data_IF_377785671835
#
_entry.id   IF_377785671835
#
_cell.length_a   1.000
_cell.length_b   1.000
_cell.length_c   1.000
_cell.angle_alpha   90.00
_cell.angle_beta   90.00
_cell.angle_gamma   90.00
#
_symmetry.space_group_name_H-M   'P 1'
#
loop_
_entity.id
_entity.type
_entity.pdbx_description
1 polymer ?
#
# COMPACT_ATOMS: atom_id res chain seq x y z
N UNK A 1 -8.16 8.38 8.82
CA UNK A 1 -9.16 9.99 8.18
C UNK A 1 -9.01 9.91 7.11
N UNK A 2 -9.45 10.12 6.01
CA UNK A 2 -9.43 10.38 4.56
C UNK A 2 -8.78 11.53 4.09
N UNK A 3 -8.72 12.59 5.03
CA UNK A 3 -7.91 14.08 4.77
C UNK A 3 -6.32 14.09 5.69
N UNK A 4 -6.24 13.30 6.53
CA UNK A 4 -4.26 13.26 7.10
C UNK A 4 -3.29 13.01 6.12
N UNK A 5 -2.97 13.93 5.74
CA UNK A 5 -1.42 14.07 5.06
C UNK A 5 -0.35 12.96 5.33
N UNK A 6 -0.48 11.89 5.80
CA UNK A 6 0.64 10.67 6.22
C UNK A 6 -0.18 10.10 5.30
N UNK A 7 0.35 8.97 4.96
CA UNK A 7 0.60 7.80 4.37
C UNK A 7 -0.43 6.66 4.99
N UNK A 8 -1.34 6.50 4.04
CA UNK A 8 -2.67 5.23 4.70
C UNK A 8 -1.98 4.38 5.22
N UNK A 9 -3.12 3.48 5.87
CA UNK A 9 -2.20 2.28 6.36
C UNK A 9 -3.68 1.34 6.88
N UNK A 10 -4.94 2.11 6.52
CA UNK A 10 -5.95 1.10 6.70
C UNK A 10 -6.71 1.44 5.48
N UNK A 11 -7.21 0.32 4.97
CA UNK A 11 -8.71 0.13 3.67
C UNK A 11 -9.28 1.13 3.76
N UNK A 12 -9.60 1.21 4.89
CA UNK A 12 -10.78 1.94 5.03
C UNK A 12 -10.22 3.91 4.75
N UNK A 13 -9.03 4.17 4.56
CA UNK A 13 -8.97 5.61 4.28
C UNK A 13 -8.17 5.67 3.17
N UNK A 14 -8.22 4.57 2.40
CA UNK A 14 -7.37 4.59 1.01
C UNK A 14 -8.31 4.50 -0.02
N UNK A 15 -8.71 5.83 -0.24
CA UNK A 15 -9.89 6.00 -1.38
C UNK A 15 -9.30 5.53 -2.43
N UNK A 16 -10.19 5.07 -3.12
CA UNK A 16 -10.22 4.52 -4.73
C UNK A 16 -8.71 3.65 -5.42
N UNK A 17 -8.13 2.61 -4.24
CA UNK A 17 -6.99 1.61 -4.88
C UNK A 17 -7.65 0.34 -4.93
N UNK A 18 -8.93 -0.31 -4.84
CA UNK A 18 -9.33 -1.06 -4.57
C UNK A 18 -8.84 -2.26 -5.37
N UNK A 19 -8.46 -1.89 -6.91
CA UNK A 19 -7.86 -3.16 -8.26
C UNK A 19 -6.42 -2.90 -7.86
N UNK A 20 -5.78 -1.90 -7.36
CA UNK A 20 -4.45 -1.98 -7.08
C UNK A 20 -4.16 -2.42 -5.74
N UNK A 21 -5.10 -2.26 -4.77
CA UNK A 21 -4.58 -3.43 -4.01
C UNK A 21 -5.15 -4.78 -3.60
N UNK A 22 -6.12 -5.38 -4.56
CA UNK A 22 -6.13 -6.69 -4.89
C UNK A 22 -4.77 -7.36 -5.33
N UNK A 23 -4.52 -6.31 -6.40
CA UNK A 23 -3.49 -6.37 -6.93
C UNK A 23 -2.11 -7.11 -6.53
N UNK A 24 -2.07 -6.20 -5.47
CA UNK A 24 -0.87 -6.29 -4.44
C UNK A 24 -0.76 -7.47 -3.55
N UNK A 25 -2.03 -7.74 -2.95
CA UNK A 25 -2.02 -8.50 -1.83
C UNK A 25 -2.43 -10.10 -2.84
N UNK A 26 -2.57 -10.07 -3.60
CA UNK A 26 -2.43 -10.99 -4.52
C UNK A 26 -1.11 -11.80 -5.25
N UNK A 27 0.02 -11.05 -5.31
CA UNK A 27 1.32 -11.11 -5.62
C UNK A 27 2.23 -10.68 -4.43
N UNK A 28 1.63 -10.42 -3.15
CA UNK A 28 2.70 -10.04 -2.34
C UNK A 28 3.76 -10.76 -1.89
N UNK A 29 3.54 -12.24 -2.30
CA UNK A 29 4.60 -13.58 -2.13
C UNK A 29 5.62 -13.56 -2.96
N UNK A 30 5.10 -12.83 -4.30
CA UNK A 30 6.39 -12.93 -5.32
C UNK A 30 7.53 -12.70 -4.88
N UNK A 31 8.75 -12.83 -5.36
CA UNK A 31 9.94 -12.35 -5.06
C UNK A 31 10.38 -10.95 -5.01
N UNK A 32 9.96 -10.49 -5.83
CA UNK A 32 9.65 -9.26 -6.19
C UNK A 32 8.54 -8.24 -6.93
N UNK A 33 7.97 -7.28 -6.55
CA UNK A 33 6.95 -7.03 -6.83
C UNK A 33 7.26 -4.82 -7.11
N UNK A 34 7.34 -4.61 -8.35
CA UNK A 34 7.67 -3.06 -8.33
C UNK A 34 5.80 -2.15 -8.51
N UNK A 35 6.02 -1.59 -7.53
CA UNK A 35 4.72 -0.27 -7.63
C UNK A 35 4.88 0.91 -8.04
N UNK A 36 4.64 1.08 -9.56
CA UNK A 36 4.83 2.48 -10.00
C UNK A 36 4.40 3.41 -10.15
N UNK A 37 4.16 4.96 -10.55
CA UNK A 37 3.71 5.64 -10.70
C UNK A 37 4.19 7.16 -10.01
N UNK A 38 3.62 8.45 -10.29
CA UNK A 38 3.73 9.48 -10.05
C UNK A 38 4.11 10.43 -8.65
N UNK A 39 4.69 11.21 -8.51
CA UNK A 39 5.04 11.87 -7.23
C UNK A 39 3.81 12.04 -6.57
N UNK A 40 3.17 11.40 -5.11
CA UNK A 40 2.39 12.44 -4.57
C UNK A 40 0.82 11.28 -5.27
N UNK A 41 0.58 10.21 -5.57
CA UNK A 41 -0.34 9.53 -6.28
C UNK A 41 -0.71 8.90 -5.07
N UNK A 42 -0.14 8.54 -3.72
CA UNK A 42 -0.25 7.13 -2.94
C UNK A 42 0.31 5.99 -2.70
N UNK A 43 1.26 6.41 -3.65
CA UNK A 43 2.00 4.83 -3.46
C UNK A 43 2.64 4.45 -1.71
N UNK A 44 3.23 5.04 -1.65
CA UNK A 44 3.49 4.32 -0.10
C UNK A 44 1.82 3.77 0.80
N UNK A 45 0.84 4.94 0.59
CA UNK A 45 -0.39 4.28 1.49
C UNK A 45 -0.91 3.24 0.73
N UNK A 46 -0.93 2.84 -0.62
CA UNK A 46 -0.90 1.32 -0.91
C UNK A 46 0.08 0.40 -0.11
N UNK A 47 1.37 0.69 -0.44
CA UNK A 47 1.85 -0.38 0.16
C UNK A 47 1.77 -0.69 1.35
N UNK A 48 1.64 0.44 2.42
CA UNK A 48 1.71 0.36 3.90
C UNK A 48 0.36 -0.36 4.38
N UNK A 49 -0.78 -0.17 3.62
CA UNK A 49 -1.92 -0.12 3.60
C UNK A 49 -1.92 -2.29 3.62
N UNK A 50 -1.61 -2.29 2.31
CA UNK A 50 -1.60 -3.58 1.54
C UNK A 50 -0.65 -4.42 2.85
N UNK A 51 0.22 -4.23 3.41
CA UNK A 51 1.22 -4.96 4.14
C UNK A 51 0.66 -4.81 5.73
N UNK A 52 0.00 -3.87 6.32
CA UNK A 52 -1.35 -3.79 7.48
C UNK A 52 -2.39 -4.62 7.18
N UNK A 53 -3.25 -5.02 6.13
CA UNK A 53 -4.05 -5.85 5.91
C UNK A 53 -3.85 -7.66 5.26
N UNK A 54 -2.02 -7.56 5.69
CA UNK A 54 -1.80 -8.55 5.14
C UNK A 54 -1.46 -9.92 5.95
N UNK A 55 -1.43 -9.21 7.14
CA UNK A 55 -0.80 -10.20 8.66
C UNK A 55 0.35 -10.83 8.51
N UNK A 56 1.29 -10.31 7.50
CA UNK A 56 2.67 -10.49 7.26
C UNK A 56 3.64 -9.93 7.74
N UNK A 57 4.72 -10.51 8.85
CA UNK A 57 5.97 -9.79 9.28
C UNK A 57 6.25 -9.09 7.91
N UNK A 58 6.99 -8.03 7.96
CA UNK A 58 7.56 -7.58 6.83
C UNK A 58 8.48 -5.94 7.98
N UNK A 59 9.37 -5.96 6.80
CA UNK A 59 10.22 -4.40 7.22
C UNK A 59 10.15 -3.28 6.47
N UNK A 60 9.73 -2.25 6.72
CA UNK A 60 9.46 -1.03 6.23
C UNK A 60 10.77 -0.18 6.06
N UNK A 61 11.58 0.09 5.16
CA UNK A 61 12.58 0.76 4.93
C UNK A 61 12.38 2.10 3.74
N UNK A 62 12.74 3.08 4.66
CA UNK A 62 12.31 4.63 4.25
C UNK A 62 13.94 5.25 4.28
N UNK A 63 14.27 5.40 2.77
CA UNK A 63 15.60 5.62 2.55
C UNK A 63 15.76 7.05 2.15
#
# INVERSE_FOLDING_TARGET
>A
MLFDPRPKTSKNDLYNFNEEFELLLKNIEKPMVIVSGLRRTGKTSLVLTALSESDKPYIFIDL
#
